data_IF_038096134555
#
_entry.id   IF_038096134555
#
_cell.length_a   1.000
_cell.length_b   1.000
_cell.length_c   1.000
_cell.angle_alpha   90.00
_cell.angle_beta   90.00
_cell.angle_gamma   90.00
#
_symmetry.space_group_name_H-M   'P 1'
#
loop_
_entity.id
_entity.type
_entity.pdbx_description
1 polymer ?
#
# COMPACT_ATOMS: atom_id res chain seq x y z
N UNK A 1 8.45 -22.96 29.67
CA UNK A 1 9.47 -22.53 29.78
C UNK A 1 9.27 -21.36 28.40
N UNK A 2 9.87 -20.13 28.78
CA UNK A 2 9.47 -19.37 27.38
C UNK A 2 10.77 -19.84 26.26
N UNK A 3 9.75 -19.79 25.17
CA UNK A 3 10.85 -20.45 24.31
C UNK A 3 12.13 -19.57 23.94
N UNK A 4 13.70 -20.50 24.01
CA UNK A 4 15.18 -19.84 24.06
C UNK A 4 15.09 -18.65 22.87
N UNK A 5 15.65 -17.61 23.03
CA UNK A 5 16.29 -17.03 21.56
C UNK A 5 16.75 -17.75 20.75
N UNK A 6 17.40 -18.97 20.64
CA UNK A 6 18.09 -19.62 19.62
C UNK A 6 17.26 -20.23 18.65
N UNK A 7 15.84 -20.14 19.30
CA UNK A 7 14.65 -21.49 19.18
C UNK A 7 14.25 -20.04 18.32
N UNK A 8 13.78 -19.03 18.79
CA UNK A 8 12.69 -17.94 18.81
C UNK A 8 13.20 -17.15 17.31
N UNK A 9 14.72 -16.77 16.93
CA UNK A 9 15.35 -16.32 15.84
C UNK A 9 15.30 -17.14 14.43
N UNK A 10 15.33 -18.28 14.67
CA UNK A 10 15.13 -18.99 13.46
C UNK A 10 13.76 -19.26 13.00
N UNK A 11 12.72 -19.05 14.17
CA UNK A 11 11.30 -19.65 13.46
C UNK A 11 10.83 -18.44 13.06
N UNK A 12 11.04 -17.28 13.73
CA UNK A 12 10.84 -15.64 13.46
C UNK A 12 11.62 -15.48 11.74
N UNK A 13 12.57 -15.40 11.34
CA UNK A 13 12.90 -15.44 10.27
C UNK A 13 12.52 -16.33 9.12
N UNK A 14 12.24 -18.16 9.48
CA UNK A 14 10.99 -18.79 8.75
C UNK A 14 9.47 -18.32 8.48
N UNK A 15 9.02 -17.56 9.41
CA UNK A 15 8.19 -16.57 9.40
C UNK A 15 8.11 -15.72 8.39
N UNK A 16 8.81 -14.81 8.83
CA UNK A 16 8.73 -13.95 8.04
C UNK A 16 9.25 -13.88 6.86
N UNK A 17 10.10 -14.45 6.19
CA UNK A 17 10.33 -15.03 4.80
C UNK A 17 9.23 -15.65 4.26
N UNK A 18 8.16 -16.16 4.56
CA UNK A 18 7.08 -16.44 4.09
C UNK A 18 5.72 -15.64 3.94
N UNK A 19 5.83 -14.48 5.24
CA UNK A 19 5.08 -13.25 4.91
C UNK A 19 5.53 -12.51 4.17
N UNK A 20 6.85 -11.94 4.20
CA UNK A 20 7.69 -10.95 3.13
C UNK A 20 7.05 -11.30 1.40
N UNK A 21 7.71 -12.97 1.65
CA UNK A 21 6.90 -13.08 -0.28
C UNK A 21 5.44 -13.16 -0.03
N UNK A 22 4.54 -13.24 0.51
CA UNK A 22 2.81 -12.96 0.58
C UNK A 22 2.72 -11.10 0.61
N UNK A 23 3.44 -10.69 0.90
CA UNK A 23 3.28 -9.19 1.88
C UNK A 23 3.98 -8.09 0.07
N UNK A 24 4.73 -8.93 -0.28
CA UNK A 24 5.72 -8.66 -1.64
C UNK A 24 6.52 -7.61 -1.21
N UNK A 25 7.57 -7.80 -0.17
CA UNK A 25 8.67 -6.88 -0.14
C UNK A 25 10.03 -7.39 -0.97
N UNK A 26 10.74 -6.38 -1.27
CA UNK A 26 11.88 -6.51 -1.80
C UNK A 26 12.65 -7.42 -0.96
N UNK A 27 13.44 -8.24 -1.47
CA UNK A 27 13.29 -8.94 -2.85
C UNK A 27 12.71 -9.94 -3.54
N UNK A 28 11.36 -10.10 -2.83
CA UNK A 28 10.28 -11.12 -2.72
C UNK A 28 9.25 -10.94 -3.19
N UNK A 29 9.41 -9.46 -4.10
CA UNK A 29 8.13 -9.29 -5.17
C UNK A 29 8.17 -9.37 -6.34
N UNK A 30 9.04 -10.21 -6.86
CA UNK A 30 8.73 -10.29 -7.92
C UNK A 30 8.11 -10.67 -8.94
N UNK A 31 7.21 -11.74 -8.22
CA UNK A 31 5.92 -12.29 -8.86
C UNK A 31 4.85 -11.74 -8.94
N UNK A 32 4.67 -10.32 -7.85
CA UNK A 32 3.87 -9.67 -8.17
C UNK A 32 3.38 -8.95 -9.34
N UNK A 33 3.96 -8.43 -10.07
CA UNK A 33 3.97 -7.23 -11.20
C UNK A 33 3.22 -8.30 -12.23
N UNK A 34 3.72 -9.57 -12.11
CA UNK A 34 3.64 -10.77 -13.39
C UNK A 34 1.83 -11.14 -13.04
N UNK A 35 2.02 -11.35 -11.80
CA UNK A 35 0.24 -12.16 -11.66
C UNK A 35 -0.49 -11.23 -11.92
N UNK A 36 -0.37 -9.44 -11.46
CA UNK A 36 -1.37 -8.59 -11.82
C UNK A 36 -1.47 -8.25 -13.21
N UNK A 37 -0.72 -8.23 -13.97
CA UNK A 37 -0.90 -8.55 -15.38
C UNK A 37 -1.33 -9.21 -16.18
N UNK A 38 -0.94 -10.94 -15.92
CA UNK A 38 -1.71 -11.77 -16.40
C UNK A 38 -3.19 -12.58 -15.88
N UNK A 39 -3.23 -11.61 -14.90
CA UNK A 39 -4.98 -11.72 -14.06
C UNK A 39 -6.27 -11.17 -14.99
N UNK A 40 -7.17 -11.93 -14.75
CA UNK A 40 -8.56 -11.00 -15.23
C UNK A 40 -8.46 -9.42 -14.08
N UNK A 41 -9.30 -8.49 -14.54
CA UNK A 41 -9.43 -7.34 -13.76
C UNK A 41 -10.29 -7.82 -12.33
N UNK A 42 -11.22 -8.52 -11.88
CA UNK A 42 -11.72 -9.37 -10.89
C UNK A 42 -10.57 -10.12 -10.05
N UNK A 43 -9.54 -11.21 -11.07
CA UNK A 43 -8.56 -12.00 -10.41
C UNK A 43 -7.63 -10.72 -9.53
N UNK A 44 -7.03 -9.62 -10.12
CA UNK A 44 -6.10 -8.70 -9.71
C UNK A 44 -6.97 -7.54 -8.63
N UNK A 45 -7.40 -7.10 -8.62
CA UNK A 45 -8.85 -6.84 -7.40
C UNK A 45 -8.81 -7.71 -6.36
N UNK A 46 -9.24 -9.22 -6.35
CA UNK A 46 -8.88 -10.05 -5.36
C UNK A 46 -7.93 -10.18 -4.60
N UNK A 47 -6.87 -10.63 -5.47
CA UNK A 47 -5.60 -10.47 -5.44
C UNK A 47 -4.80 -9.58 -4.32
N UNK A 48 -4.68 -8.43 -5.06
CA UNK A 48 -4.89 -7.26 -4.63
C UNK A 48 -5.64 -6.78 -2.98
N UNK A 49 -6.53 -6.62 -3.24
CA UNK A 49 -7.20 -5.95 -2.23
C UNK A 49 -7.46 -6.88 -0.77
N UNK A 50 -7.13 -8.63 -1.17
CA UNK A 50 -7.07 -9.32 0.08
C UNK A 50 -6.16 -10.06 0.20
N UNK A 51 -5.72 -10.65 -1.02
CA UNK A 51 -4.77 -12.10 -0.55
C UNK A 51 -3.12 -11.84 -0.07
N UNK A 52 -2.77 -10.16 -0.50
CA UNK A 52 -1.60 -9.70 -0.16
C UNK A 52 -1.64 -9.10 1.46
N UNK A 53 -2.69 -8.76 1.64
CA UNK A 53 -3.10 -8.38 3.01
C UNK A 53 -3.00 -9.51 4.14
N UNK A 54 -2.87 -11.14 3.57
CA UNK A 54 -2.62 -12.04 4.47
C UNK A 54 -0.91 -12.31 4.94
N UNK A 55 -0.06 -11.58 4.18
CA UNK A 55 1.69 -11.50 4.52
C UNK A 55 1.63 -10.66 5.42
N UNK A 56 1.06 -9.03 5.59
CA UNK A 56 0.80 -8.47 6.79
C UNK A 56 -0.04 -8.66 8.18
N UNK A 57 -1.13 -9.43 7.90
CA UNK A 57 -1.83 -10.00 9.11
C UNK A 57 -0.83 -11.02 9.55
N UNK A 58 -0.19 -12.30 9.07
CA UNK A 58 0.68 -13.50 9.34
C UNK A 58 1.97 -12.25 10.41
N UNK A 59 2.50 -11.35 9.73
CA UNK A 59 3.40 -10.64 10.35
C UNK A 59 2.41 -9.90 11.74
N UNK A 60 1.59 -9.39 11.90
CA UNK A 60 0.94 -8.56 13.14
C UNK A 60 0.82 -9.10 14.15
N UNK A 61 -0.20 -10.86 13.84
CA UNK A 61 -1.10 -12.04 14.14
C UNK A 61 -0.52 -12.85 14.62
N UNK A 62 0.91 -13.43 13.81
CA UNK A 62 1.48 -14.40 13.74
C UNK A 62 2.89 -13.94 14.58
N UNK A 63 3.97 -13.49 13.87
CA UNK A 63 5.35 -13.81 13.73
C UNK A 63 5.28 -12.61 15.38
N UNK A 64 5.20 -11.23 15.54
CA UNK A 64 5.58 -10.23 16.39
C UNK A 64 4.97 -11.29 17.80
N UNK A 65 3.55 -11.49 17.81
CA UNK A 65 3.22 -12.12 19.51
C UNK A 65 3.32 -13.30 19.70
N UNK A 66 3.58 -14.21 18.93
CA UNK A 66 4.38 -15.44 19.10
C UNK A 66 5.72 -15.78 19.58
N UNK A 67 6.73 -14.98 18.95
CA UNK A 67 8.14 -14.71 18.46
C UNK A 67 8.69 -13.77 19.43
N UNK A 68 8.30 -12.42 20.78
CA UNK A 68 8.10 -11.07 20.92
C UNK A 68 9.85 -11.00 21.08
N UNK A 69 10.49 -12.18 21.59
CA UNK A 69 11.93 -11.54 22.12
C UNK A 69 12.92 -11.73 20.48
N UNK A 70 12.99 -12.35 19.38
CA UNK A 70 13.21 -12.15 18.18
C UNK A 70 12.66 -11.01 17.40
N UNK A 71 11.18 -10.84 17.49
CA UNK A 71 11.00 -9.13 17.03
C UNK A 71 11.28 -8.28 17.78
N UNK A 72 11.42 -8.20 19.07
CA UNK A 72 12.58 -7.16 19.47
C UNK A 72 14.02 -6.91 18.97
N UNK A 73 14.45 -7.69 18.84
CA UNK A 73 15.89 -8.39 18.37
C UNK A 73 16.17 -7.72 16.69
N UNK A 74 15.42 -8.14 15.79
CA UNK A 74 15.55 -8.14 14.35
C UNK A 74 14.31 -7.11 14.15
N UNK A 75 13.93 -5.86 14.85
CA UNK A 75 13.19 -4.80 14.51
C UNK A 75 13.87 -4.20 13.17
N UNK A 76 15.08 -4.11 13.09
CA UNK A 76 16.09 -3.61 11.91
C UNK A 76 15.78 -4.59 10.91
N UNK A 77 15.32 -5.60 10.75
CA UNK A 77 15.43 -6.14 9.43
C UNK A 77 14.02 -5.90 9.17
N UNK A 78 13.29 -6.04 9.65
CA UNK A 78 11.98 -5.18 9.25
C UNK A 78 11.44 -4.11 8.70
N UNK A 79 12.17 -2.77 9.26
CA UNK A 79 12.82 -2.16 8.92
C UNK A 79 13.56 -1.34 7.46
N UNK A 80 14.73 -2.60 7.54
CA UNK A 80 15.52 -2.40 6.19
C UNK A 80 14.29 -2.65 5.01
N UNK A 81 13.76 -4.13 5.13
CA UNK A 81 12.76 -4.34 4.02
C UNK A 81 11.76 -3.37 3.47
N UNK A 82 11.14 -2.81 4.30
CA UNK A 82 10.17 -1.54 4.75
C UNK A 82 10.66 -0.80 3.28
N UNK A 83 11.76 0.06 4.15
CA UNK A 83 12.63 1.14 3.44
C UNK A 83 12.58 0.92 1.81
N UNK A 84 13.73 -0.04 1.78
CA UNK A 84 14.09 -0.58 0.81
C UNK A 84 13.36 -0.55 -0.09
N UNK A 85 11.76 -1.60 0.03
CA UNK A 85 10.80 -1.63 -0.82
C UNK A 85 10.09 -0.69 -1.21
N UNK A 86 9.80 0.36 -0.13
CA UNK A 86 9.72 1.68 -0.30
C UNK A 86 10.30 2.67 -1.42
N UNK A 87 11.51 2.91 -1.46
CA UNK A 87 12.31 3.34 -2.80
C UNK A 87 12.51 3.03 -3.61
N UNK A 88 12.89 1.34 -3.39
CA UNK A 88 13.00 0.66 -4.95
C UNK A 88 11.35 0.59 -5.75
N UNK A 89 10.38 0.43 -5.16
CA UNK A 89 8.96 0.62 -5.82
C UNK A 89 8.26 1.65 -6.38
N UNK A 90 9.12 2.91 -5.29
CA UNK A 90 9.01 4.13 -6.35
C UNK A 90 9.78 4.53 -7.34
N UNK A 91 11.43 4.58 -7.25
CA UNK A 91 11.78 4.15 -8.58
C UNK A 91 11.32 4.05 -9.60
N UNK A 92 10.85 2.15 -9.37
CA UNK A 92 10.22 1.32 -10.71
C UNK A 92 9.38 1.95 -10.91
N UNK A 93 8.61 2.38 -10.20
CA UNK A 93 6.86 3.25 -10.74
C UNK A 93 7.33 4.18 -11.64
N UNK A 94 8.12 5.29 -11.17
CA UNK A 94 8.72 6.26 -12.63
C UNK A 94 8.82 5.62 -13.56
N UNK A 95 9.11 4.28 -13.98
CA UNK A 95 9.74 4.16 -15.02
C UNK A 95 8.54 3.01 -16.03
N UNK A 96 7.69 3.17 -15.18
CA UNK A 96 6.91 1.92 -15.72
C UNK A 96 6.01 2.89 -16.68
N UNK A 97 5.56 1.94 -17.62
CA UNK A 97 4.42 2.24 -18.85
C UNK A 97 3.26 1.51 -19.02
N UNK A 98 3.27 0.17 -18.01
CA UNK A 98 1.51 0.21 -18.58
C UNK A 98 0.92 0.65 -16.79
N UNK A 99 -0.09 0.57 -16.93
CA UNK A 99 -0.78 1.21 -15.73
C UNK A 99 -1.11 -0.31 -14.80
N UNK A 100 -0.90 -1.40 -15.22
CA UNK A 100 -1.31 -2.11 -13.56
C UNK A 100 -0.17 -2.85 -13.56
N UNK A 101 0.71 -2.63 -14.20
CA UNK A 101 2.64 -2.91 -13.34
C UNK A 101 2.73 -1.45 -12.37
N UNK A 102 2.28 -0.37 -13.14
CA UNK A 102 2.48 0.94 -11.75
C UNK A 102 1.76 0.58 -10.82
N UNK A 103 0.30 -0.42 -10.88
CA UNK A 103 -0.30 -0.37 -9.65
C UNK A 103 0.08 -1.08 -8.91
N UNK A 104 0.14 -2.15 -9.18
CA UNK A 104 1.39 -3.74 -8.76
C UNK A 104 2.83 -3.19 -7.63
N UNK A 105 3.50 -2.08 -8.54
CA UNK A 105 4.95 -1.88 -8.26
C UNK A 105 4.46 -0.92 -6.65
N UNK A 106 3.64 -0.07 -7.13
CA UNK A 106 2.86 1.06 -6.25
C UNK A 106 2.32 0.00 -4.66
N UNK A 107 1.82 -1.18 -4.95
CA UNK A 107 1.73 -1.47 -3.66
C UNK A 107 2.96 -2.22 -3.23
N UNK A 108 3.88 -2.60 -3.59
CA UNK A 108 5.12 -2.84 -3.37
C UNK A 108 5.94 -2.13 -1.99
N UNK A 109 5.52 -0.68 -2.47
CA UNK A 109 6.39 0.42 -1.78
C UNK A 109 4.83 0.78 -0.78
N UNK A 110 3.33 0.54 -0.64
CA UNK A 110 2.91 0.92 0.26
C UNK A 110 3.01 -0.21 1.31
N UNK A 111 2.87 -1.44 0.95
CA UNK A 111 3.88 -2.41 1.66
C UNK A 111 4.85 -2.43 2.71
N UNK A 112 5.51 -1.86 2.54
CA UNK A 112 6.80 -1.16 3.39
C UNK A 112 6.71 -0.41 4.06
N UNK A 113 5.39 0.16 4.15
CA UNK A 113 4.64 0.95 5.50
C UNK A 113 4.34 0.23 6.10
N UNK A 114 3.68 -0.68 5.76
CA UNK A 114 3.02 -2.13 6.63
C UNK A 114 4.54 -2.46 7.50
N UNK A 115 5.73 -3.11 7.22
CA UNK A 115 6.98 -3.51 7.20
C UNK A 115 7.25 -2.55 8.61
N UNK A 116 6.92 -1.29 8.21
CA UNK A 116 8.04 0.14 8.94
C UNK A 116 7.03 0.10 10.06
N UNK A 117 5.79 0.04 10.02
CA UNK A 117 4.79 0.04 11.08
C UNK A 117 5.27 -1.12 12.23
N UNK A 118 5.37 -2.19 11.49
CA UNK A 118 5.57 -3.27 12.36
C UNK A 118 7.02 -3.01 12.98
N UNK A 119 7.68 -2.34 12.49
CA UNK A 119 9.46 -2.18 12.64
C UNK A 119 9.36 -1.47 14.38
N UNK A 120 8.17 -0.41 14.68
CA UNK A 120 8.55 0.45 15.19
C UNK A 120 8.49 0.33 16.60
N UNK A 121 7.11 -1.08 16.81
CA UNK A 121 7.54 -1.02 18.28
C UNK A 121 6.22 -0.44 19.09
N UNK A 122 5.81 0.78 18.53
CA UNK A 122 5.15 1.34 18.81
C UNK A 122 3.55 1.12 18.92
N UNK A 123 2.53 1.38 19.65
CA UNK A 123 1.36 1.59 19.32
C UNK A 123 0.78 2.08 18.44
N UNK A 124 1.33 3.45 18.24
CA UNK A 124 0.88 4.18 16.53
C UNK A 124 1.14 3.17 15.53
N UNK A 125 2.59 3.07 15.59
CA UNK A 125 2.97 2.54 14.44
C UNK A 125 2.53 1.35 14.10
N UNK A 126 2.29 0.16 15.45
CA UNK A 126 1.85 -0.94 14.49
C UNK A 126 0.21 -0.81 14.09
N UNK A 127 -0.29 0.21 15.10
CA UNK A 127 -2.07 0.11 14.74
C UNK A 127 -2.24 1.16 13.11
N UNK A 128 -1.20 2.10 12.41
CA UNK A 128 -0.89 2.47 10.90
C UNK A 128 -0.76 1.70 10.30
N UNK A 129 0.54 0.70 10.55
CA UNK A 129 1.04 -0.70 9.93
C UNK A 129 -0.64 -1.73 9.54
N UNK A 130 -1.28 -2.00 10.50
CA UNK A 130 -2.55 -2.37 10.41
C UNK A 130 -3.58 -1.94 9.53
N UNK A 131 -3.77 -0.39 9.79
CA UNK A 131 -4.59 0.48 9.22
C UNK A 131 -3.93 0.21 7.51
N UNK A 132 -3.22 0.52 7.60
CA UNK A 132 -2.54 0.88 6.14
C UNK A 132 -2.74 -0.61 5.06
N UNK A 133 -2.97 -1.86 5.81
CA UNK A 133 -3.27 -2.88 5.32
C UNK A 133 -4.69 -2.87 4.66
N UNK A 134 -5.80 -2.25 5.38
CA UNK A 134 -6.97 -2.15 5.25
C UNK A 134 -7.40 -1.02 4.02
N UNK A 135 -6.56 -0.09 4.26
CA UNK A 135 -6.82 1.60 3.85
C UNK A 135 -6.13 1.03 2.13
N UNK A 136 -4.97 0.48 1.90
CA UNK A 136 -4.75 0.00 0.74
C UNK A 136 -5.32 -0.92 0.03
N UNK A 137 -6.12 -2.04 0.73
CA UNK A 137 -7.19 -2.51 0.23
C UNK A 137 -8.02 -1.90 -0.69
N UNK A 138 -8.52 -0.78 -0.34
CA UNK A 138 -9.90 -0.38 -0.49
C UNK A 138 -9.18 0.59 -1.96
N UNK A 139 -7.86 1.08 -2.06
CA UNK A 139 -7.39 2.06 -3.07
C UNK A 139 -7.01 1.09 -3.98
N UNK A 140 -6.45 -0.08 -3.80
CA UNK A 140 -5.94 -0.94 -4.66
C UNK A 140 -7.18 -1.58 -5.46
N UNK A 141 -8.13 -1.91 -5.05
CA UNK A 141 -9.22 -2.65 -5.83
C UNK A 141 -9.97 -1.34 -6.64
N UNK A 142 -10.00 0.15 -6.44
CA UNK A 142 -10.60 1.13 -7.35
C UNK A 142 -9.65 1.20 -8.39
N UNK A 143 -8.39 1.15 -8.36
CA UNK A 143 -6.98 1.23 -9.19
C UNK A 143 -7.15 0.14 -10.35
N UNK A 144 -6.72 -0.85 -9.65
CA UNK A 144 -7.03 -2.38 -10.79
C UNK A 144 -8.28 -2.41 -11.50
N UNK A 145 -9.37 -1.80 -10.72
CA UNK A 145 -10.79 -1.61 -11.16
C UNK A 145 -10.92 -0.38 -12.44
N UNK A 146 -9.86 0.16 -12.13
CA UNK A 146 -10.39 1.36 -13.25
C UNK A 146 -9.09 0.83 -14.54
N UNK A 147 -8.04 0.07 -14.19
CA UNK A 147 -6.87 0.01 -15.06
C UNK A 147 -7.71 -1.39 -16.13
N UNK A 148 -8.50 -2.00 -15.42
CA UNK A 148 -9.57 -2.90 -16.24
C UNK A 148 -10.57 -2.44 -17.29
N UNK A 149 -11.08 -1.00 -16.56
CA UNK A 149 -12.06 -0.25 -17.24
C UNK A 149 -11.59 0.69 -18.52
N UNK A 150 -10.10 1.08 -18.43
CA UNK A 150 -9.51 1.60 -19.24
C UNK A 150 -9.25 0.92 -20.01
N UNK A 151 -8.82 -0.27 -20.25
CA UNK A 151 -8.49 -1.35 -21.07
C UNK A 151 -9.83 -2.12 -21.83
N UNK A 152 -10.93 -2.21 -21.45
CA UNK A 152 -12.00 -2.25 -21.52
C UNK A 152 -12.73 -1.28 -22.90
N UNK A 153 -12.24 -0.21 -22.41
CA UNK A 153 -13.12 1.14 -23.45
C UNK A 153 -11.80 1.41 -24.40
N UNK A 154 -10.80 1.43 -24.05
CA UNK A 154 -9.59 2.14 -24.78
C UNK A 154 -8.71 1.36 -25.80
N UNK A 155 -8.90 -0.01 -25.63
CA UNK A 155 -8.32 -1.08 -25.92
C UNK A 155 -7.17 -1.39 -25.33
N UNK A 156 -6.55 -0.73 -24.52
CA UNK A 156 -5.15 -0.42 -24.15
C UNK A 156 -4.92 -0.49 -22.70
N UNK A 157 -3.70 -0.64 -21.77
CA UNK A 157 -3.47 0.13 -20.65
C UNK A 157 -2.05 0.76 -20.62
N UNK A 158 -1.55 0.65 -21.72
CA UNK A 158 -0.31 1.68 -21.69
C UNK A 158 -0.32 2.77 -21.37
N UNK A 159 -0.14 3.44 -20.71
CA UNK A 159 -0.25 4.84 -20.59
C UNK A 159 0.40 6.07 -20.84
N UNK A 160 1.65 5.81 -22.43
CA UNK A 160 1.95 6.09 -23.16
C UNK A 160 1.03 6.80 -24.23
N UNK A 161 0.02 6.00 -24.46
CA UNK A 161 -0.91 5.66 -25.26
C UNK A 161 -2.35 6.35 -24.76
N UNK A 162 -2.73 6.18 -23.53
CA UNK A 162 -4.44 6.68 -23.00
C UNK A 162 -4.06 8.16 -22.70
N UNK A 163 -3.79 9.14 -23.30
CA UNK A 163 -3.65 10.60 -23.15
C UNK A 163 -5.02 11.11 -23.26
N UNK A 164 -5.13 12.26 -22.86
CA UNK A 164 -6.23 13.25 -23.06
C UNK A 164 -7.68 12.45 -22.14
N UNK A 165 -7.55 11.87 -21.82
CA UNK A 165 -8.57 11.04 -21.53
C UNK A 165 -9.95 11.84 -20.40
N UNK A 166 -9.69 12.85 -19.89
CA UNK A 166 -10.54 13.88 -19.04
C UNK A 166 -11.88 14.45 -19.74
N UNK A 167 -11.92 14.90 -20.89
CA UNK A 167 -12.89 14.97 -21.80
C UNK A 167 -14.03 13.93 -22.88
N UNK A 168 -12.94 12.73 -23.01
CA UNK A 168 -13.77 11.66 -22.98
C UNK A 168 -14.58 10.77 -22.27
N UNK A 169 -13.72 11.02 -21.02
CA UNK A 169 -14.12 9.96 -20.19
C UNK A 169 -14.28 10.67 -18.76
N UNK A 170 -14.85 12.04 -18.34
CA UNK A 170 -14.68 12.55 -16.92
C UNK A 170 -15.21 12.06 -16.03
N UNK A 171 -15.99 10.66 -15.70
CA UNK A 171 -16.04 10.07 -14.55
C UNK A 171 -14.67 9.21 -14.45
N UNK A 172 -14.40 8.14 -15.21
CA UNK A 172 -13.04 7.67 -15.26
C UNK A 172 -12.10 8.58 -14.83
N UNK A 173 -11.73 9.65 -15.44
CA UNK A 173 -10.56 10.73 -14.90
C UNK A 173 -11.01 11.29 -13.61
N UNK A 174 -12.24 11.50 -12.86
CA UNK A 174 -12.27 11.86 -11.68
C UNK A 174 -12.07 10.99 -10.76
N UNK A 175 -12.81 10.14 -11.06
CA UNK A 175 -12.34 8.31 -10.55
C UNK A 175 -10.78 8.54 -9.98
N UNK A 176 -10.22 8.15 -11.05
CA UNK A 176 -8.82 8.03 -11.22
C UNK A 176 -7.78 9.01 -10.20
N UNK A 177 -8.16 10.29 -10.64
CA UNK A 177 -7.47 11.09 -10.14
C UNK A 177 -7.70 11.26 -8.18
N UNK A 178 -8.70 10.99 -7.81
CA UNK A 178 -8.89 10.85 -6.53
C UNK A 178 -8.77 9.54 -6.09
N UNK A 179 -8.25 8.50 -6.77
CA UNK A 179 -7.48 7.67 -6.40
C UNK A 179 -6.67 7.28 -6.03
N UNK A 180 -5.54 8.16 -6.80
CA UNK A 180 -4.25 8.28 -7.02
C UNK A 180 -3.76 9.26 -5.80
N UNK A 181 -4.83 10.60 -5.99
CA UNK A 181 -4.55 11.33 -4.76
C UNK A 181 -4.36 10.60 -3.47
N UNK A 182 -5.36 9.63 -3.08
CA UNK A 182 -5.67 8.73 -2.13
C UNK A 182 -4.64 7.71 -1.71
N UNK A 183 -3.90 7.43 -2.74
CA UNK A 183 -2.58 6.49 -2.58
C UNK A 183 -1.46 7.05 -2.74
N UNK A 184 -1.36 8.04 -3.10
CA UNK A 184 -0.02 9.52 -2.64
C UNK A 184 0.10 9.63 -1.31
N UNK A 185 -1.41 9.42 -0.59
CA UNK A 185 -0.92 10.10 0.82
C UNK A 185 -1.71 11.39 1.04
N UNK A 186 -2.71 11.62 0.23
CA UNK A 186 -3.03 13.52 -0.06
C UNK A 186 -4.02 13.65 1.86
N UNK A 187 -3.98 14.60 2.42
CA UNK A 187 -4.55 14.47 3.54
C UNK A 187 -6.08 14.61 3.56
N UNK A 188 -6.92 14.32 4.35
CA UNK A 188 -8.18 13.75 3.43
C UNK A 188 -8.45 13.03 3.20
N UNK A 189 -7.99 12.25 2.77
CA UNK A 189 -8.53 10.51 1.82
C UNK A 189 -7.29 9.39 2.92
N UNK A 190 -7.96 8.16 3.20
CA UNK A 190 -7.60 7.29 3.88
C UNK A 190 -6.35 7.16 3.89
N UNK A 191 -5.56 6.43 2.80
CA UNK A 191 -3.77 6.21 3.29
C UNK A 191 -3.48 7.18 4.04
N UNK A 192 -3.54 8.33 3.87
CA UNK A 192 -2.58 9.60 4.77
C UNK A 192 -2.23 9.04 6.18
N UNK A 193 -3.93 8.98 6.76
CA UNK A 193 -4.22 8.38 7.99
C UNK A 193 -2.75 7.20 8.40
N UNK A 194 -2.96 6.60 7.87
CA UNK A 194 -2.30 5.73 8.24
C UNK A 194 -0.59 5.59 7.70
N UNK A 195 -0.62 6.27 6.90
CA UNK A 195 1.13 6.57 6.33
C UNK A 195 1.69 7.86 7.83
N UNK A 196 0.84 8.29 8.25
CA UNK A 196 1.43 9.61 9.18
C UNK A 196 1.44 8.69 10.30
N UNK A 197 0.43 7.67 10.57
CA UNK A 197 0.72 7.00 12.32
C UNK A 197 1.87 5.66 12.27
N UNK A 198 2.12 5.30 11.19
CA UNK A 198 3.27 4.82 10.68
C UNK A 198 4.41 5.54 11.00
N UNK A 199 4.76 6.57 10.62
CA UNK A 199 5.47 7.87 11.00
C UNK A 199 5.85 8.07 12.15
N UNK A 200 4.35 8.52 12.50
CA UNK A 200 4.64 9.59 13.50
C UNK A 200 5.34 7.94 14.72
N UNK A 201 4.51 7.09 14.34
CA UNK A 201 5.36 5.61 15.35
C UNK A 201 6.41 5.73 15.68
N UNK A 202 7.05 5.57 14.49
CA UNK A 202 8.41 5.39 14.51
C UNK A 202 8.98 6.13 14.68
N UNK A 203 8.74 7.57 14.39
CA UNK A 203 9.50 8.58 15.18
C UNK A 203 9.88 8.80 16.61
N UNK A 204 8.20 8.38 17.04
CA UNK A 204 7.90 8.64 18.30
C UNK A 204 8.91 7.93 19.78
N UNK A 205 9.01 6.96 19.20
CA UNK A 205 9.94 6.10 19.94
C UNK A 205 10.36 5.00 19.55
N UNK A 206 10.35 4.03 20.46
CA UNK A 206 10.91 2.22 20.74
C UNK A 206 12.33 2.50 20.10
N UNK A 207 13.05 1.51 19.14
CA UNK A 207 14.14 0.88 18.58
C UNK A 207 14.52 2.25 17.78
N UNK A 208 13.78 2.94 17.34
CA UNK A 208 14.22 3.91 16.51
C UNK A 208 14.84 5.53 17.23
N UNK A 209 14.63 5.62 18.69
CA UNK A 209 15.32 6.73 19.48
C UNK A 209 16.06 7.28 19.03
N UNK A 210 17.37 6.16 18.93
CA UNK A 210 18.78 6.29 18.43
C UNK A 210 18.91 6.68 17.02
N UNK A 211 18.08 6.63 16.40
CA UNK A 211 17.93 6.42 15.28
C UNK A 211 16.47 7.50 14.15
N UNK A 212 16.37 8.36 15.05
CA UNK A 212 15.72 9.14 13.99
C UNK A 212 15.82 10.06 12.93
N UNK A 213 16.93 10.66 12.81
CA UNK A 213 17.17 11.02 11.26
C UNK A 213 16.95 10.18 10.29
N UNK A 214 17.02 8.68 10.46
CA UNK A 214 16.89 7.61 9.53
C UNK A 214 15.31 7.95 9.00
N UNK A 215 14.16 8.22 9.55
CA UNK A 215 13.11 8.39 9.01
C UNK A 215 12.89 9.04 8.11
N UNK A 216 13.95 10.10 7.67
CA UNK A 216 14.34 11.28 6.72
C UNK A 216 14.19 9.97 5.13
N UNK A 217 15.11 8.61 5.51
CA UNK A 217 14.77 8.56 4.19
C UNK A 217 13.38 8.15 3.35
N UNK A 218 12.46 7.21 4.44
CA UNK A 218 11.40 6.72 4.11
C UNK A 218 10.43 7.79 3.33
N UNK A 219 10.77 8.90 3.86
CA UNK A 219 9.96 10.50 3.36
C UNK A 219 10.42 10.65 2.00
N UNK A 220 11.41 10.51 1.62
CA UNK A 220 11.90 10.45 0.32
C UNK A 220 10.76 9.44 -0.86
N UNK A 221 10.49 8.32 -0.54
CA UNK A 221 9.76 7.23 -0.61
C UNK A 221 7.86 8.37 -1.42
N UNK A 222 7.81 9.13 -0.65
CA UNK A 222 6.57 9.71 0.00
C UNK A 222 6.77 10.77 -1.32
N UNK A 223 7.82 11.29 -1.56
CA UNK A 223 8.03 12.34 -2.87
C UNK A 223 8.10 11.62 -4.13
N UNK A 224 8.83 10.48 -4.16
CA UNK A 224 8.77 9.84 -5.29
C UNK A 224 7.38 9.49 -5.62
N UNK A 225 6.35 8.59 -4.64
CA UNK A 225 5.10 8.85 -4.78
C UNK A 225 4.49 9.51 -5.52
N UNK A 226 4.44 10.61 -4.84
CA UNK A 226 4.16 12.26 -5.62
C UNK A 226 3.84 12.38 -6.76
N UNK A 227 5.11 12.31 -7.14
CA UNK A 227 6.08 12.10 -8.71
C UNK A 227 5.26 11.75 -9.38
N UNK A 228 5.51 9.97 -9.32
CA UNK A 228 5.11 9.14 -9.96
C UNK A 228 3.41 9.13 -10.37
N UNK A 229 2.36 9.21 -9.16
CA UNK A 229 1.45 9.13 -9.32
C UNK A 229 0.69 10.49 -10.13
N UNK A 230 1.55 11.86 -10.08
CA UNK A 230 0.91 13.25 -10.59
C UNK A 230 1.79 13.19 -11.92
N UNK A 231 2.32 12.61 -11.92
CA UNK A 231 3.04 12.15 -13.78
C UNK A 231 2.47 11.32 -14.64
N UNK A 232 1.73 10.57 -14.01
CA UNK A 232 0.97 9.33 -14.55
C UNK A 232 -0.32 9.73 -14.38
N UNK A 233 -0.87 10.53 -13.76
CA UNK A 233 -2.29 11.37 -13.72
C UNK A 233 -1.71 12.49 -14.72
N UNK A 234 -1.09 13.59 -14.92
CA UNK A 234 -0.88 14.32 -16.16
C UNK A 234 -0.83 13.49 -17.28
N UNK A 235 -0.05 12.45 -17.69
CA UNK A 235 -0.31 11.42 -19.13
C UNK A 235 -1.14 11.00 -19.71
N UNK A 236 -2.36 10.43 -18.44
CA UNK A 236 -3.41 10.08 -18.84
C UNK A 236 -4.70 10.87 -18.90
N UNK A 237 -5.13 11.84 -17.84
CA UNK A 237 -5.97 12.56 -17.82
C UNK A 237 -5.90 13.75 -18.96
N UNK A 238 -5.00 14.80 -18.98
CA UNK A 238 -4.59 15.82 -19.54
C UNK A 238 -4.21 16.03 -20.71
N UNK A 239 -3.95 17.15 -21.22
CA UNK A 239 -3.51 17.33 -22.75
C UNK A 239 -4.62 16.69 -23.82
N UNK A 240 -3.63 16.52 -25.59
CA UNK A 240 -4.49 16.56 -26.34
C UNK A 240 -5.04 14.79 -26.31
N UNK A 241 -6.88 14.88 -26.65
CA UNK A 241 -7.15 13.48 -26.77
C UNK A 241 -6.30 13.02 -28.14
N UNK A 242 -5.50 11.45 -27.79
CA UNK A 242 -5.40 10.72 -28.90
C UNK A 242 -6.47 10.05 -29.64
N UNK A 243 -6.57 10.44 -31.03
CA UNK A 243 -7.69 10.40 -32.08
C UNK A 243 -6.91 8.80 -32.15
N UNK A 244 -6.14 7.79 -31.76
CA UNK A 244 -5.82 7.00 -32.08
C UNK A 244 -6.55 5.76 -31.28
N UNK A 245 -7.26 6.26 -29.99
CA UNK A 245 -8.12 5.59 -29.21
C UNK A 245 -9.61 5.41 -29.81
N UNK A 246 -10.14 5.99 -30.89
CA UNK A 246 -11.06 6.04 -31.47
C UNK A 246 -12.33 6.54 -30.47
N UNK A 247 -13.70 6.17 -30.32
CA UNK A 247 -14.88 6.12 -29.80
C UNK A 247 -14.70 5.70 -28.20
N UNK A 248 -14.29 6.50 -27.55
CA UNK A 248 -14.29 5.60 -26.15
C UNK A 248 -15.90 5.28 -24.91
N UNK A 249 -16.13 4.79 -24.17
CA UNK A 249 -17.38 4.60 -23.02
C UNK A 249 -16.51 4.87 -21.97
N UNK A 250 -17.02 5.92 -21.41
CA UNK A 250 -16.87 6.27 -19.69
C UNK A 250 -17.64 4.73 -18.78
N UNK A 251 -17.90 5.50 -18.14
CA UNK A 251 -17.86 4.18 -16.80
C UNK A 251 -19.54 4.23 -16.69
N UNK A 252 -19.15 2.62 -17.15
CA UNK A 252 -21.40 2.32 -16.46
C UNK A 252 -21.81 2.13 -15.32
N UNK A 253 -23.34 2.86 -15.50
CA UNK A 253 -24.08 2.94 -14.22
C UNK A 253 -23.50 1.67 -13.29
N UNK A 254 -23.42 0.50 -13.04
CA UNK A 254 -22.75 0.08 -12.26
C UNK A 254 -21.36 0.60 -11.71
N UNK A 255 -20.97 0.01 -12.66
CA UNK A 255 -19.21 0.90 -12.56
C UNK A 255 -19.27 2.08 -11.03
N UNK A 256 -20.13 2.54 -11.88
CA UNK A 256 -20.00 4.22 -11.25
C UNK A 256 -20.57 3.97 -9.46
N UNK A 257 -21.62 3.27 -9.19
CA UNK A 257 -22.13 2.70 -8.12
C UNK A 257 -21.04 2.20 -7.46
N UNK A 258 -20.41 1.23 -7.94
CA UNK A 258 -19.26 0.53 -7.29
C UNK A 258 -17.80 1.52 -7.18
N UNK A 259 -17.45 2.36 -7.78
CA UNK A 259 -16.81 3.24 -7.78
C UNK A 259 -17.01 4.75 -6.34
N UNK A 260 -18.43 5.06 -6.43
CA UNK A 260 -19.11 5.97 -5.44
C UNK A 260 -18.50 5.01 -4.14
N UNK A 261 -19.22 3.59 -3.63
CA UNK A 261 -18.77 3.34 -2.31
C UNK A 261 -17.54 3.32 -1.80
N UNK A 262 -16.63 3.04 -3.10
CA UNK A 262 -14.94 2.82 -2.86
C UNK A 262 -14.24 4.48 -2.17
N UNK A 263 -14.92 5.49 -3.46
CA UNK A 263 -14.69 6.69 -3.16
C UNK A 263 -15.00 7.53 -1.48
N UNK A 264 -16.88 7.07 -0.93
CA UNK A 264 -16.85 7.27 -0.28
C UNK A 264 -16.50 6.61 0.99
N UNK A 265 -16.03 5.99 1.34
CA UNK A 265 -15.00 5.00 1.85
C UNK A 265 -13.36 5.19 2.14
N UNK A 266 -12.98 5.91 1.32
CA UNK A 266 -11.56 6.90 0.88
C UNK A 266 -11.66 8.06 1.73
N UNK A 267 -12.61 8.31 1.83
CA UNK A 267 -13.23 10.51 2.37
C UNK A 267 -13.76 9.74 3.56
N UNK A 268 -14.44 8.64 3.84
CA UNK A 268 -15.27 8.75 5.17
C UNK A 268 -14.36 8.20 6.14
N UNK A 269 -13.19 6.84 5.79
CA UNK A 269 -12.08 6.72 6.77
C UNK A 269 -10.68 8.37 6.65
N UNK A 270 -10.73 9.11 5.70
CA UNK A 270 -9.58 9.96 5.51
C UNK A 270 -10.43 11.21 6.99
N UNK A 271 -11.66 11.86 6.42
CA UNK A 271 -12.12 12.80 7.57
C UNK A 271 -12.86 12.12 9.01
N UNK A 272 -13.49 11.15 9.13
CA UNK A 272 -13.64 10.08 10.14
C UNK A 272 -12.90 9.02 10.52
N UNK A 273 -11.51 9.16 10.89
CA UNK A 273 -10.91 8.02 10.79
C UNK A 273 -11.01 7.34 12.12
N UNK A 274 -11.43 8.37 13.73
CA UNK A 274 -11.70 8.07 14.63
C UNK A 274 -12.86 6.60 14.63
N UNK A 275 -13.69 6.53 13.95
CA UNK A 275 -14.89 5.46 13.45
C UNK A 275 -14.18 4.39 13.51
N UNK A 276 -13.07 4.04 12.77
CA UNK A 276 -12.27 2.53 12.11
C UNK A 276 -11.46 2.58 13.50
N UNK A 277 -10.50 3.94 14.34
CA UNK A 277 -9.09 3.19 14.81
C UNK A 277 -9.70 2.60 15.94
N UNK A 278 -11.12 2.62 16.40
CA UNK A 278 -11.01 2.36 17.77
C UNK A 278 -10.52 0.17 17.89
N UNK A 279 -11.20 -0.09 16.55
CA UNK A 279 -10.92 -1.58 16.57
C UNK A 279 -9.87 -1.94 16.38
N UNK A 280 -8.62 -1.08 15.93
CA UNK A 280 -7.48 -1.50 16.41
C UNK A 280 -6.74 -0.93 17.46
N UNK A 281 -7.20 -0.39 18.05
CA UNK A 281 -7.16 0.40 19.83
C UNK A 281 -6.26 -1.25 20.32
N UNK A 282 -7.36 -2.00 20.69
CA UNK A 282 -7.26 -3.63 21.52
C UNK A 282 -6.15 -4.52 20.76
N UNK A 283 -5.76 -4.28 19.66
CA UNK A 283 -5.12 -5.59 18.83
C UNK A 283 -3.78 -4.88 19.19
N UNK A 284 -3.40 -3.52 18.82
CA UNK A 284 -2.40 -2.65 19.00
C UNK A 284 -1.57 -2.70 20.47
N UNK A 285 -2.22 -2.40 21.10
CA UNK A 285 -1.80 -2.19 22.56
C UNK A 285 -1.73 -3.59 23.40
N UNK A 286 -2.58 -4.60 22.45
CA UNK A 286 -1.92 -5.92 22.83
C UNK A 286 -0.26 -6.57 22.55
N UNK A 287 -0.34 -5.87 21.15
CA UNK A 287 1.21 -6.42 21.04
C UNK A 287 2.18 -5.58 21.41
N UNK A 288 1.90 -3.81 22.11
CA UNK A 288 2.77 -3.14 22.59
C UNK A 288 3.04 -4.12 24.08
N UNK A 289 1.87 -4.53 24.71
CA UNK A 289 2.21 -4.95 26.32
C UNK A 289 3.05 -6.29 25.62
N UNK A 290 3.05 -7.14 24.61
CA UNK A 290 3.73 -8.56 24.58
C UNK A 290 5.13 -8.03 24.17
N UNK A 291 5.98 -7.39 23.14
CA UNK A 291 6.93 -6.43 22.85
C UNK A 291 7.41 -5.63 23.88
N UNK A 292 6.61 -5.18 25.01
CA UNK A 292 7.24 -4.08 25.83
C UNK A 292 8.11 -4.77 27.11
N UNK A 293 7.55 -6.39 27.29
CA UNK A 293 8.03 -7.26 28.26
C UNK A 293 9.28 -7.75 27.85
N UNK A 294 10.30 -7.30 28.98
CA UNK A 294 11.35 -7.82 29.35
C UNK A 294 11.95 -9.49 28.72
#
# INVERSE_FOLDING_TARGET
AAVGMSLQVPVFLAFLFGFMVKLPSVPFHTWLPDAHVEAPTAGSVILAGLLLKMGGYGIFRIALPMLPDAARNLWWVLAIFGVVSMIYASLVCLAQVDLKKLIAYSSIGHMGFVLLGASSLTTVGIAGGIFQLFNHGIITAALFMLAGTVKHSAGTRDIPKLRGLGQPMPMFSFVLMVSFFASLGLPGLNSFVSEFMVFAGTYSGGPFEPYRALVLIPLLAVVLTGAYYVWTMHKIVFGAFNEALGKLHDLKRNEVVVYGVLIALMFGIGFFPALWLGALNAPANYLRVILGRP
#
